data_IF_141150348119
#
_entry.id   IF_141150348119
#
_cell.length_a   1.000
_cell.length_b   1.000
_cell.length_c   1.000
_cell.angle_alpha   90.00
_cell.angle_beta   90.00
_cell.angle_gamma   90.00
#
_symmetry.space_group_name_H-M   'P 1'
#
loop_
_entity.id
_entity.type
_entity.pdbx_description
1 polymer ?
#
# COMPACT_ATOMS: atom_id res chain seq x y z
N UNK A 1 5.30 33.77 10.56
CA UNK A 1 5.16 32.98 9.63
C UNK A 1 5.38 31.68 9.59
N UNK A 2 4.30 30.79 9.07
CA UNK A 2 4.00 29.40 8.81
C UNK A 2 5.54 28.90 7.44
N UNK A 3 6.52 28.09 8.25
CA UNK A 3 7.32 27.70 7.29
C UNK A 3 7.06 26.86 6.02
N UNK A 4 6.86 26.99 4.68
CA UNK A 4 6.61 26.89 3.34
C UNK A 4 7.00 24.77 3.61
N UNK A 5 6.10 24.62 2.85
CA UNK A 5 5.83 22.55 2.65
C UNK A 5 7.26 22.48 2.19
N UNK A 6 7.95 22.87 1.28
CA UNK A 6 9.59 22.70 1.20
C UNK A 6 10.54 22.38 2.98
N UNK A 7 10.06 23.19 3.93
CA UNK A 7 11.02 23.56 4.45
C UNK A 7 10.87 22.61 5.64
N UNK A 8 9.28 21.71 5.68
CA UNK A 8 9.20 20.67 6.08
C UNK A 8 9.70 19.10 6.14
N UNK A 9 9.97 19.37 4.82
CA UNK A 9 10.24 17.87 4.44
C UNK A 9 11.58 17.45 4.94
N UNK A 10 11.77 16.00 5.35
CA UNK A 10 13.02 15.30 5.75
C UNK A 10 14.03 16.03 5.20
N UNK A 11 15.66 16.38 5.31
CA UNK A 11 16.97 16.55 4.63
C UNK A 11 17.18 15.86 3.78
N UNK A 12 17.05 14.62 4.01
CA UNK A 12 17.90 13.92 3.67
C UNK A 12 16.92 13.39 2.06
N UNK A 13 15.40 13.33 2.13
CA UNK A 13 14.78 13.27 1.22
C UNK A 13 14.35 14.26 0.13
N UNK A 14 14.49 15.57 0.91
CA UNK A 14 14.83 16.65 0.40
C UNK A 14 15.76 16.47 -0.65
N UNK A 15 17.19 16.01 -0.68
CA UNK A 15 18.43 16.01 -1.30
C UNK A 15 18.11 14.76 -2.16
N UNK A 16 17.50 13.85 -1.54
CA UNK A 16 17.16 12.50 -2.84
C UNK A 16 16.06 12.79 -4.13
N UNK A 17 14.78 13.79 -3.29
CA UNK A 17 13.74 14.31 -4.12
C UNK A 17 14.58 15.66 -5.35
N UNK A 18 15.22 16.49 -4.88
CA UNK A 18 16.29 17.38 -6.01
C UNK A 18 17.34 16.68 -6.82
N UNK A 19 17.32 15.31 -6.53
CA UNK A 19 18.50 14.52 -7.50
C UNK A 19 17.50 14.09 -8.33
N UNK A 20 16.44 13.26 -7.84
CA UNK A 20 15.64 12.82 -9.30
C UNK A 20 14.89 13.79 -9.96
N UNK A 21 14.36 14.95 -9.91
CA UNK A 21 13.92 16.21 -10.22
C UNK A 21 14.94 16.62 -11.22
N UNK A 22 16.51 16.49 -11.31
CA UNK A 22 17.09 17.05 -11.62
C UNK A 22 17.63 16.10 -12.89
N UNK A 23 16.93 14.62 -13.14
CA UNK A 23 16.72 13.75 -14.13
C UNK A 23 16.28 14.24 -15.38
N UNK A 24 14.90 15.30 -14.95
CA UNK A 24 14.39 15.68 -16.25
C UNK A 24 12.42 14.91 -16.58
N UNK A 25 12.71 14.08 -15.42
CA UNK A 25 11.82 12.81 -16.22
C UNK A 25 10.09 13.79 -16.34
N UNK A 26 9.43 13.24 -17.01
CA UNK A 26 8.17 13.72 -17.61
C UNK A 26 7.51 13.38 -16.10
N UNK A 27 6.36 14.80 -15.69
CA UNK A 27 5.17 14.05 -14.79
C UNK A 27 4.10 13.04 -15.37
N UNK A 28 4.24 12.08 -14.14
CA UNK A 28 3.18 10.10 -14.61
C UNK A 28 2.31 10.70 -15.74
N UNK A 29 1.28 11.98 -15.11
CA UNK A 29 0.41 12.14 -15.99
C UNK A 29 0.47 12.55 -17.42
N UNK A 30 1.56 12.73 -17.85
CA UNK A 30 2.10 12.95 -19.02
C UNK A 30 2.36 12.40 -19.72
N UNK A 31 2.65 11.12 -19.49
CA UNK A 31 3.45 9.83 -19.92
C UNK A 31 2.22 9.09 -20.12
N UNK A 32 2.18 8.26 -21.47
CA UNK A 32 1.77 7.14 -21.75
C UNK A 32 1.98 5.71 -20.45
N UNK A 33 1.05 5.24 -20.56
CA UNK A 33 1.10 4.25 -19.47
C UNK A 33 1.98 3.29 -19.66
N UNK A 34 2.53 2.74 -20.89
CA UNK A 34 3.93 1.63 -21.09
C UNK A 34 4.96 2.49 -20.90
N UNK A 35 4.97 3.62 -21.10
CA UNK A 35 6.29 4.88 -20.84
C UNK A 35 6.23 5.14 -18.83
N UNK A 36 5.12 5.04 -18.32
CA UNK A 36 4.86 5.17 -17.31
C UNK A 36 5.30 4.01 -16.15
N UNK A 37 4.91 2.73 -17.04
CA UNK A 37 5.48 1.51 -16.48
C UNK A 37 6.91 1.42 -16.59
N UNK A 38 7.45 1.96 -17.79
CA UNK A 38 9.14 1.72 -17.90
C UNK A 38 9.57 2.45 -16.70
N UNK A 39 9.41 3.61 -16.34
CA UNK A 39 9.62 4.55 -15.74
C UNK A 39 9.57 4.64 -14.59
N UNK A 40 8.61 4.08 -13.54
CA UNK A 40 8.44 3.68 -12.65
C UNK A 40 9.53 2.42 -12.14
N UNK A 41 9.42 1.31 -13.43
CA UNK A 41 10.27 0.18 -13.02
C UNK A 41 11.73 0.62 -12.36
N UNK A 42 12.26 1.24 -13.66
CA UNK A 42 13.77 2.13 -13.07
C UNK A 42 13.96 2.59 -12.02
N UNK A 43 12.74 3.73 -11.35
CA UNK A 43 12.87 3.91 -10.17
C UNK A 43 12.92 3.39 -8.81
N UNK A 44 12.11 2.20 -9.06
CA UNK A 44 12.06 1.12 -8.11
C UNK A 44 14.02 0.16 -7.69
N UNK A 45 13.67 0.30 -8.96
CA UNK A 45 15.38 -0.58 -9.12
C UNK A 45 16.38 0.32 -8.31
N UNK A 46 16.24 1.50 -8.89
CA UNK A 46 17.30 2.84 -8.50
C UNK A 46 17.21 2.99 -6.96
N UNK A 47 15.88 2.44 -6.04
CA UNK A 47 15.65 2.82 -4.85
C UNK A 47 15.68 1.83 -3.82
N UNK A 48 15.72 0.61 -4.46
CA UNK A 48 15.77 -0.86 -3.73
C UNK A 48 17.04 -0.60 -2.87
N UNK A 49 17.90 -0.37 -3.45
CA UNK A 49 19.10 -0.90 -2.63
C UNK A 49 19.92 -1.75 -2.64
N UNK A 50 20.16 -2.12 -1.95
CA UNK A 50 20.94 -3.85 -1.25
C UNK A 50 19.92 -3.97 -0.92
N UNK A 51 19.53 -5.49 -1.66
CA UNK A 51 18.16 -5.94 -0.77
C UNK A 51 18.31 -6.91 0.23
N UNK A 52 17.41 -6.40 1.32
CA UNK A 52 17.65 -7.37 2.56
C UNK A 52 17.49 -8.87 2.05
N UNK A 53 18.86 -9.64 3.11
CA UNK A 53 18.91 -11.26 2.73
C UNK A 53 17.34 -11.68 3.74
N UNK A 54 16.89 -12.83 2.87
CA UNK A 54 15.65 -13.67 3.15
C UNK A 54 16.24 -15.00 2.55
N UNK A 55 15.46 -15.95 3.38
CA UNK A 55 15.98 -17.50 3.69
C UNK A 55 15.72 -17.97 2.10
N UNK A 56 14.30 -17.53 1.48
CA UNK A 56 14.20 -18.32 -0.08
C UNK A 56 13.07 -17.52 -0.57
N UNK A 57 12.79 -16.86 -1.75
CA UNK A 57 12.14 -16.38 -2.67
C UNK A 57 12.13 -17.60 -4.04
N UNK A 58 10.78 -17.47 -4.12
CA UNK A 58 10.05 -18.24 -5.24
C UNK A 58 8.99 -17.98 -6.18
N UNK A 59 9.12 -18.39 -7.47
CA UNK A 59 7.24 -17.62 -7.66
C UNK A 59 6.24 -18.73 -8.01
N UNK A 60 4.93 -18.35 -7.64
CA UNK A 60 4.08 -19.55 -7.77
C UNK A 60 2.83 -18.97 -8.54
N UNK A 61 1.83 -19.79 -9.02
CA UNK A 61 0.39 -19.10 -9.61
C UNK A 61 -0.49 -19.71 -9.31
N UNK A 62 -1.37 -18.46 -7.93
CA UNK A 62 -3.06 -18.67 -7.78
C UNK A 62 -3.70 -19.29 -8.61
N UNK A 63 -4.32 -20.05 -8.76
CA UNK A 63 -5.52 -20.32 -9.57
C UNK A 63 -6.77 -19.35 -9.14
N UNK A 64 -7.11 -18.96 -9.82
CA UNK A 64 -8.39 -17.65 -9.80
C UNK A 64 -10.02 -18.01 -10.64
N UNK A 65 -10.97 -17.48 -9.99
CA UNK A 65 -12.23 -17.41 -10.90
C UNK A 65 -11.98 -17.51 -12.17
N UNK A 66 -11.18 -15.81 -12.65
CA UNK A 66 -11.34 -14.95 -13.79
C UNK A 66 -10.22 -15.14 -14.39
N UNK A 67 -9.38 -15.39 -13.70
CA UNK A 67 -8.02 -15.18 -13.88
C UNK A 67 -6.38 -15.88 -13.11
N UNK A 68 -5.69 -16.67 -13.33
CA UNK A 68 -4.62 -17.08 -12.46
C UNK A 68 -3.57 -16.40 -12.45
N UNK A 69 -3.42 -15.52 -10.58
CA UNK A 69 -2.85 -14.63 -10.04
C UNK A 69 -1.38 -15.01 -9.78
N UNK A 70 -0.22 -14.54 -10.60
CA UNK A 70 1.04 -14.76 -10.10
C UNK A 70 1.71 -14.16 -8.74
N UNK A 71 2.04 -14.74 -7.75
CA UNK A 71 2.70 -14.38 -6.81
C UNK A 71 4.17 -14.67 -6.37
N UNK A 72 5.06 -13.99 -5.49
CA UNK A 72 6.33 -13.81 -5.21
C UNK A 72 6.43 -14.24 -3.85
N UNK A 73 6.60 -15.68 -3.50
CA UNK A 73 6.94 -16.26 -1.81
C UNK A 73 8.15 -15.90 -1.23
N UNK A 74 8.01 -14.79 -0.20
CA UNK A 74 9.51 -14.61 0.51
C UNK A 74 9.46 -15.32 1.96
N UNK A 75 10.36 -16.26 2.48
CA UNK A 75 10.57 -16.88 3.64
C UNK A 75 11.61 -15.99 4.50
N UNK A 76 11.55 -15.96 5.80
CA UNK A 76 12.67 -15.52 6.18
C UNK A 76 14.10 -16.11 6.41
N UNK A 77 14.99 -15.43 7.03
CA UNK A 77 16.22 -16.36 7.70
C UNK A 77 15.60 -16.99 8.92
N UNK A 78 16.15 -18.21 9.18
CA UNK A 78 15.97 -18.73 10.73
C UNK A 78 14.53 -18.72 11.64
N UNK A 79 14.36 -18.46 12.45
CA UNK A 79 12.78 -18.87 13.46
C UNK A 79 12.00 -17.61 12.72
N UNK A 80 10.87 -18.81 12.45
CA UNK A 80 9.90 -17.97 11.43
C UNK A 80 8.86 -17.83 12.74
N UNK A 81 8.63 -16.84 12.78
CA UNK A 81 6.86 -16.34 13.43
C UNK A 81 6.00 -17.15 12.53
N UNK A 82 5.10 -17.08 13.28
CA UNK A 82 4.06 -18.09 12.70
C UNK A 82 3.05 -16.52 12.11
N UNK A 83 3.04 -16.01 11.07
CA UNK A 83 2.49 -14.82 10.33
C UNK A 83 2.92 -15.15 9.09
N UNK A 84 1.73 -15.01 7.96
CA UNK A 84 1.44 -14.60 6.79
C UNK A 84 0.90 -13.40 6.49
N UNK A 85 2.15 -13.04 5.68
CA UNK A 85 1.68 -11.28 5.31
C UNK A 85 1.62 -11.41 3.57
N UNK A 86 0.26 -11.09 3.32
CA UNK A 86 -0.27 -11.00 1.73
C UNK A 86 0.14 -9.74 1.88
N UNK A 87 0.83 -9.46 0.27
CA UNK A 87 1.66 -7.97 0.56
C UNK A 87 0.88 -7.20 -1.20
N UNK A 88 0.43 -6.21 -0.87
CA UNK A 88 -0.16 -5.48 -2.23
C UNK A 88 0.58 -4.33 -2.45
N UNK A 89 1.72 -4.46 -3.91
CA UNK A 89 2.33 -3.27 -3.88
C UNK A 89 1.72 -1.84 -4.56
N UNK A 90 2.40 -0.81 -4.46
CA UNK A 90 1.78 0.62 -4.47
C UNK A 90 1.60 0.65 -6.39
N UNK A 91 1.32 2.21 -6.91
CA UNK A 91 1.70 2.15 -8.39
C UNK A 91 0.48 3.06 -9.14
N UNK A 92 -0.66 3.14 -8.14
CA UNK A 92 -1.83 4.07 -8.95
C UNK A 92 -3.08 2.70 -9.39
N UNK A 93 -2.57 1.59 -8.50
CA UNK A 93 -3.10 0.67 -9.83
C UNK A 93 -2.69 0.14 -11.06
N UNK A 94 -2.25 0.83 -11.66
CA UNK A 94 -1.83 1.23 -12.66
C UNK A 94 0.03 0.76 -13.56
N UNK A 95 0.48 0.76 -12.42
CA UNK A 95 2.18 1.06 -12.77
C UNK A 95 2.57 -0.44 -11.27
N UNK A 96 4.03 -0.88 -11.08
CA UNK A 96 4.44 -1.77 -10.71
C UNK A 96 4.17 -3.14 -10.89
N UNK A 97 5.39 -4.07 -10.22
CA UNK A 97 5.23 -5.59 -10.61
C UNK A 97 5.86 -6.10 -9.14
N UNK A 98 5.96 -7.43 -9.54
CA UNK A 98 6.72 -8.10 -8.05
C UNK A 98 8.03 -7.89 -8.38
N UNK A 99 8.90 -7.76 -9.64
CA UNK A 99 10.16 -6.69 -8.96
C UNK A 99 10.23 -5.15 -8.22
N UNK A 100 9.39 -4.40 -8.33
CA UNK A 100 8.99 -3.21 -8.09
C UNK A 100 8.50 -3.66 -6.66
N UNK A 101 7.85 -4.13 -6.30
CA UNK A 101 7.42 -4.70 -4.83
C UNK A 101 8.87 -5.25 -3.81
N UNK A 102 9.36 -5.91 -4.51
CA UNK A 102 10.47 -6.70 -4.25
C UNK A 102 11.74 -6.29 -2.45
N UNK A 103 11.70 -5.25 -2.68
CA UNK A 103 12.26 -4.52 -1.76
C UNK A 103 11.28 -4.36 -0.12
N UNK A 104 9.98 -4.13 -0.42
CA UNK A 104 8.92 -4.30 0.57
C UNK A 104 8.78 -5.20 1.09
N UNK A 105 8.37 -6.45 0.16
CA UNK A 105 7.80 -7.46 0.77
C UNK A 105 9.59 -8.10 1.12
N UNK A 106 10.69 -8.06 1.24
CA UNK A 106 12.29 -8.68 1.85
C UNK A 106 12.04 -7.63 3.08
N UNK A 107 11.62 -6.51 3.12
CA UNK A 107 11.58 -5.70 4.55
C UNK A 107 10.48 -6.50 5.73
N UNK A 108 9.42 -5.91 4.94
CA UNK A 108 7.93 -6.75 5.75
C UNK A 108 8.78 -8.16 5.99
N UNK A 109 9.50 -9.40 5.36
CA UNK A 109 9.30 -10.87 5.65
C UNK A 109 10.61 -10.98 6.59
N UNK A 110 11.76 -9.83 6.47
CA UNK A 110 12.91 -9.54 7.46
C UNK A 110 12.74 -9.20 9.14
N UNK A 111 11.87 -8.35 9.25
CA UNK A 111 11.72 -7.28 10.29
C UNK A 111 10.48 -8.18 10.79
N UNK A 112 9.29 -8.92 10.29
CA UNK A 112 8.42 -9.24 10.94
C UNK A 112 9.06 -10.84 11.26
N UNK A 113 9.95 -11.46 10.81
CA UNK A 113 10.25 -12.59 10.62
C UNK A 113 8.94 -13.74 10.08
N UNK A 114 8.09 -13.26 9.04
CA UNK A 114 7.06 -13.51 8.38
C UNK A 114 7.52 -14.36 6.90
N UNK A 115 6.45 -15.40 6.62
CA UNK A 115 6.01 -15.34 5.10
C UNK A 115 5.59 -14.13 4.79
N UNK A 116 6.46 -14.08 3.13
CA UNK A 116 5.69 -12.53 2.58
C UNK A 116 4.94 -13.05 1.14
N UNK A 117 3.73 -12.82 0.94
CA UNK A 117 3.38 -13.50 -0.60
C UNK A 117 2.70 -12.34 -1.09
N UNK A 118 4.02 -12.01 -1.89
CA UNK A 118 3.80 -10.69 -3.10
C UNK A 118 2.94 -10.56 -4.14
N UNK A 119 1.81 -10.33 -4.40
CA UNK A 119 0.65 -10.19 -5.45
C UNK A 119 0.68 -9.53 -6.52
N UNK A 120 1.42 -10.03 -7.78
CA UNK A 120 1.08 -9.57 -9.12
C UNK A 120 -0.34 -9.66 -9.69
N UNK A 121 -1.11 -8.22 -8.90
CA UNK A 121 -2.49 -8.26 -9.28
C UNK A 121 -2.25 -7.12 -10.64
N UNK A 122 -3.35 -7.92 -11.24
CA UNK A 122 -3.83 -7.24 -12.80
C UNK A 122 -4.13 -6.10 -12.60
N UNK A 123 -3.48 -4.96 -13.82
CA UNK A 123 -3.19 -3.79 -13.44
C UNK A 123 -4.35 -2.78 -14.33
N UNK A 124 -4.50 -1.63 -13.85
CA UNK A 124 -5.55 -0.91 -15.19
C UNK A 124 -4.55 -0.20 -16.45
N UNK A 125 -5.22 0.46 -17.35
CA UNK A 125 -6.29 0.67 -17.98
C UNK A 125 -7.05 -1.22 -18.24
N UNK A 126 -5.89 -1.86 -18.60
CA UNK A 126 -6.66 -3.30 -18.93
C UNK A 126 -7.47 -4.14 -18.21
N UNK A 127 -7.00 -3.84 -17.22
CA UNK A 127 -8.07 -4.65 -15.98
C UNK A 127 -8.35 -3.28 -14.89
N UNK A 128 -9.17 -2.35 -15.06
CA UNK A 128 -9.60 -1.61 -14.17
C UNK A 128 -10.61 -2.55 -13.22
N UNK A 129 -10.99 -1.71 -11.82
CA UNK A 129 -12.24 -2.29 -10.66
C UNK A 129 -13.49 -3.17 -11.61
N UNK A 130 -13.26 -4.29 -11.24
CA UNK A 130 -13.15 -4.43 -9.71
C UNK A 130 -11.85 -6.03 -9.62
N UNK A 131 -11.34 -5.99 -11.16
CA UNK A 131 -9.93 -7.01 -10.93
C UNK A 131 -8.83 -7.05 -10.27
N UNK A 132 -8.15 -5.82 -9.61
CA UNK A 132 -7.05 -5.93 -8.80
C UNK A 132 -7.58 -6.33 -7.68
N UNK A 133 -8.78 -5.85 -6.94
CA UNK A 133 -9.25 -6.28 -5.28
C UNK A 133 -9.13 -7.35 -5.62
N UNK A 134 -10.44 -8.41 -6.25
CA UNK A 134 -10.74 -9.45 -6.76
C UNK A 134 -9.01 -10.35 -6.89
N UNK A 135 -8.12 -9.85 -7.56
CA UNK A 135 -6.48 -11.00 -7.41
C UNK A 135 -6.22 -10.86 -6.03
N UNK A 136 -6.46 -9.49 -5.54
CA UNK A 136 -6.06 -9.76 -3.71
C UNK A 136 -6.81 -10.46 -3.24
N UNK A 137 -8.03 -10.64 -2.89
CA UNK A 137 -8.47 -11.37 -2.64
C UNK A 137 -8.72 -12.99 -2.65
N UNK A 138 -8.46 -13.64 -4.05
CA UNK A 138 -7.77 -14.82 -4.27
C UNK A 138 -6.53 -15.29 -3.96
N UNK A 139 -5.89 -14.11 -3.42
CA UNK A 139 -4.59 -14.48 -3.18
C UNK A 139 -4.38 -14.58 -1.32
N UNK A 140 -5.86 -13.83 -1.03
CA UNK A 140 -5.81 -13.81 0.49
C UNK A 140 -6.05 -15.38 0.88
N UNK A 141 -7.11 -16.17 0.25
CA UNK A 141 -7.79 -17.19 0.16
C UNK A 141 -6.61 -18.35 -0.36
N UNK A 142 -6.34 -18.27 -0.51
CA UNK A 142 -4.98 -19.17 -1.23
C UNK A 142 -3.86 -19.07 0.35
N UNK A 143 -3.19 -18.02 0.51
CA UNK A 143 -2.34 -17.73 1.72
C UNK A 143 -3.05 -18.33 2.43
N UNK A 144 -4.23 -18.49 2.82
CA UNK A 144 -4.79 -18.75 4.26
C UNK A 144 -4.77 -20.47 4.02
N UNK A 145 -4.63 -20.72 2.73
CA UNK A 145 -4.83 -22.60 2.98
C UNK A 145 -2.99 -23.02 2.86
N UNK A 146 -2.06 -22.15 2.71
CA UNK A 146 -0.31 -22.35 2.66
C UNK A 146 0.13 -22.59 3.94
N UNK A 147 -0.36 -21.61 5.12
CA UNK A 147 -0.03 -22.20 6.11
C UNK A 147 -1.15 -21.93 7.33
N UNK A 148 -2.25 -22.89 7.59
CA UNK A 148 -3.53 -22.06 8.07
C UNK A 148 -3.12 -22.18 9.68
N UNK A 149 -2.15 -22.06 10.20
CA UNK A 149 -2.22 -21.66 11.53
C UNK A 149 -1.70 -20.99 11.98
N UNK A 150 -1.19 -20.07 10.79
CA UNK A 150 -0.44 -18.77 10.94
C UNK A 150 -1.44 -17.63 11.44
N UNK A 151 -1.14 -16.40 11.59
CA UNK A 151 -1.99 -15.09 11.51
C UNK A 151 -1.60 -14.32 10.22
N UNK A 152 -3.31 -14.33 9.91
CA UNK A 152 -2.69 -14.27 8.15
C UNK A 152 -2.92 -12.02 8.47
N UNK A 153 -2.13 -11.61 7.53
CA UNK A 153 -2.58 -10.24 7.59
C UNK A 153 -2.87 -9.68 5.98
N UNK A 154 -3.20 -9.35 5.67
CA UNK A 154 -3.10 -8.41 4.30
C UNK A 154 -2.54 -7.16 4.50
N UNK A 155 -1.28 -6.43 3.57
CA UNK A 155 -0.78 -5.28 3.83
C UNK A 155 -0.74 -4.88 2.22
N UNK A 156 -0.16 -3.30 2.36
CA UNK A 156 0.84 -2.58 1.19
C UNK A 156 0.96 -1.34 1.15
N UNK A 157 1.01 -0.58 0.61
CA UNK A 157 1.94 0.64 0.32
C UNK A 157 0.94 1.26 -1.06
N UNK A 158 0.33 2.61 -0.64
CA UNK A 158 -0.37 3.46 -1.12
C UNK A 158 -2.08 2.77 -2.03
N UNK A 159 -1.84 2.78 -3.37
CA UNK A 159 -2.60 1.89 -4.33
C UNK A 159 -3.45 0.49 -3.90
N UNK A 160 -1.75 0.40 -3.60
CA UNK A 160 -1.94 -1.89 -2.94
C UNK A 160 -2.84 -1.23 -1.55
N UNK A 161 -2.07 -0.44 -0.50
CA UNK A 161 -2.55 0.17 1.08
C UNK A 161 -4.33 0.08 0.89
N UNK A 162 -4.81 0.77 -0.26
CA UNK A 162 -6.31 0.55 -1.04
C UNK A 162 -6.94 -0.88 -1.26
N UNK A 163 -6.06 -1.46 -2.20
CA UNK A 163 -6.32 -2.71 -2.33
C UNK A 163 -6.44 -3.76 -0.88
N UNK A 164 -5.37 -3.36 0.07
CA UNK A 164 -6.05 -4.10 1.32
C UNK A 164 -6.55 -3.94 2.46
N UNK A 165 -7.37 -2.54 2.16
CA UNK A 165 -8.29 -2.49 3.08
C UNK A 165 -9.78 -3.01 2.06
N UNK A 166 -10.02 -2.17 0.91
CA UNK A 166 -11.05 -3.12 -0.10
C UNK A 166 -11.05 -4.88 0.41
N UNK A 167 -9.66 -5.19 -0.12
CA UNK A 167 -9.95 -7.19 0.50
C UNK A 167 -9.94 -7.32 2.04
N UNK A 168 -9.67 -6.76 3.09
CA UNK A 168 -10.49 -6.81 4.05
C UNK A 168 -11.58 -6.83 4.69
N UNK A 169 -12.47 -6.03 3.70
CA UNK A 169 -13.90 -5.87 3.86
C UNK A 169 -14.99 -7.43 3.17
N UNK A 170 -13.65 -7.68 1.70
CA UNK A 170 -13.86 -8.73 0.95
C UNK A 170 -13.89 -10.38 2.18
N UNK A 171 -12.84 -10.09 2.70
CA UNK A 171 -12.47 -11.28 3.62
C UNK A 171 -13.25 -11.50 4.99
N UNK A 172 -13.75 -10.08 5.64
CA UNK A 172 -14.80 -9.92 6.83
C UNK A 172 -15.91 -10.79 6.19
N UNK A 173 -16.39 -10.30 4.64
CA UNK A 173 -18.00 -11.05 4.25
C UNK A 173 -17.83 -12.45 3.83
N UNK A 174 -16.43 -13.06 3.43
CA UNK A 174 -16.67 -14.28 2.77
C UNK A 174 -15.24 -15.23 3.04
N UNK A 175 -14.57 -14.40 4.05
CA UNK A 175 -13.37 -15.35 4.24
C UNK A 175 -12.30 -15.13 3.56
N UNK A 176 -10.94 -15.13 3.73
CA UNK A 176 -10.61 -16.00 4.66
C UNK A 176 -10.28 -14.80 6.36
N UNK A 177 -10.87 -15.23 7.20
CA UNK A 177 -10.49 -14.36 8.73
C UNK A 177 -8.82 -13.61 8.67
N UNK A 178 -8.83 -12.31 8.72
CA UNK A 178 -8.17 -12.05 9.12
C UNK A 178 -7.83 -10.93 10.42
N UNK A 179 -6.46 -11.30 11.02
CA UNK A 179 -5.70 -10.85 12.09
C UNK A 179 -5.79 -9.56 12.35
N UNK A 180 -4.76 -8.94 11.20
CA UNK A 180 -4.97 -7.58 10.72
C UNK A 180 -4.68 -7.21 9.70
N UNK A 181 -4.27 -5.73 9.27
CA UNK A 181 -4.12 -5.20 7.70
C UNK A 181 -2.56 -4.25 8.62
N UNK A 182 -2.32 -4.01 7.31
CA UNK A 182 -1.08 -2.97 7.03
C UNK A 182 -1.30 -2.26 5.94
N UNK A 183 -1.79 -0.75 6.44
CA UNK A 183 -1.86 0.25 5.38
C UNK A 183 -1.24 1.30 5.33
N UNK A 184 -0.12 1.25 4.38
CA UNK A 184 0.64 2.38 4.51
C UNK A 184 0.27 3.42 3.40
N UNK A 185 0.01 4.53 3.95
CA UNK A 185 -0.34 5.87 3.31
C UNK A 185 -1.37 5.30 2.32
N UNK A 186 -2.63 4.48 2.32
CA UNK A 186 -3.59 4.21 1.46
C UNK A 186 -4.47 5.30 0.70
N UNK A 187 -4.59 4.97 -0.50
CA UNK A 187 -5.15 5.67 -0.95
C UNK A 187 -7.24 4.69 -0.78
N UNK A 188 -8.39 5.90 -0.62
CA UNK A 188 -8.74 5.47 -0.22
C UNK A 188 -10.35 6.15 -0.55
N UNK A 189 -10.26 7.11 -1.24
CA UNK A 189 -11.60 7.88 -1.83
C UNK A 189 -11.08 8.46 -3.14
N UNK A 190 -11.94 7.31 -3.91
CA UNK A 190 -11.47 8.24 -5.56
C UNK A 190 -12.57 9.58 -6.15
N UNK A 191 -13.41 10.28 -4.81
CA UNK A 191 -13.85 11.71 -4.74
C UNK A 191 -12.69 12.59 -4.65
N UNK A 192 -11.46 12.49 -4.35
CA UNK A 192 -10.50 12.92 -3.45
C UNK A 192 -10.65 14.67 -3.31
N UNK A 193 -11.81 13.94 -2.01
CA UNK A 193 -12.46 15.31 -1.28
C UNK A 193 -11.90 15.85 -0.12
N UNK A 194 -10.23 14.84 0.46
CA UNK A 194 -9.68 15.87 1.59
C UNK A 194 -8.59 16.86 1.22
N UNK A 195 -9.20 17.80 2.70
CA UNK A 195 -7.82 18.47 2.20
C UNK A 195 -6.52 18.74 1.80
N UNK A 196 -5.94 17.46 2.57
CA UNK A 196 -4.79 16.98 2.21
C UNK A 196 -4.27 17.11 0.88
N UNK A 197 -5.43 16.85 0.03
CA UNK A 197 -5.15 16.45 -1.65
C UNK A 197 -5.06 18.12 -2.13
N UNK A 198 -5.58 19.01 -1.96
CA UNK A 198 -5.17 20.28 -2.15
C UNK A 198 -4.25 20.64 -1.71
N UNK A 199 -3.82 20.91 0.32
CA UNK A 199 -2.99 21.27 0.81
C UNK A 199 -1.42 20.82 -0.05
N UNK A 200 -1.35 19.55 -0.27
CA UNK A 200 -0.28 18.61 -1.15
C UNK A 200 -0.14 18.53 -2.25
N UNK A 201 -0.61 19.24 -3.31
CA UNK A 201 -1.72 19.26 -4.56
C UNK A 201 0.04 18.75 -5.74
N UNK A 202 0.48 19.38 -5.19
CA UNK A 202 1.94 19.62 -6.25
C UNK A 202 3.12 18.80 -5.49
N UNK A 203 2.89 17.40 -4.38
CA UNK A 203 3.56 17.09 -3.70
C UNK A 203 4.52 16.27 -4.08
N UNK A 204 5.76 16.36 -3.41
CA UNK A 204 6.71 15.47 -4.61
C UNK A 204 6.38 13.70 -4.03
N UNK A 205 6.47 13.11 -5.64
CA UNK A 205 6.32 11.68 -5.23
C UNK A 205 5.01 11.48 -5.91
N UNK A 206 3.99 12.16 -5.55
CA UNK A 206 2.72 12.25 -6.15
C UNK A 206 1.99 13.55 -5.94
N UNK A 207 1.12 13.92 -6.92
CA UNK A 207 0.60 15.02 -7.33
C UNK A 207 -0.78 15.04 -7.27
N UNK A 208 -1.35 15.67 -7.10
CA UNK A 208 -3.03 16.10 -7.76
C UNK A 208 -3.29 15.45 -8.50
N UNK A 209 -2.45 15.80 -10.01
CA UNK A 209 -2.67 15.05 -11.33
C UNK A 209 -2.39 13.96 -11.77
N UNK A 210 -1.61 13.45 -10.85
CA UNK A 210 -1.50 12.04 -10.61
C UNK A 210 -2.24 11.47 -10.25
N UNK A 211 -2.81 11.65 -9.42
CA UNK A 211 -3.80 10.75 -8.60
C UNK A 211 -5.51 10.79 -9.53
N UNK A 212 -5.73 12.23 -10.51
CA UNK A 212 -6.87 12.38 -11.34
C UNK A 212 -6.27 11.43 -12.35
N UNK A 213 -4.99 10.96 -12.38
CA UNK A 213 -4.86 10.32 -14.05
C UNK A 213 -4.97 8.68 -13.52
N UNK A 214 -4.54 8.29 -12.57
CA UNK A 214 -4.49 6.89 -11.87
C UNK A 214 -6.14 6.55 -11.33
N UNK A 215 -6.68 7.41 -10.95
CA UNK A 215 -8.17 7.09 -10.72
C UNK A 215 -8.91 7.11 -12.48
N UNK A 216 -8.36 7.90 -13.06
CA UNK A 216 -9.04 7.90 -14.21
C UNK A 216 -9.12 7.16 -15.06
N UNK A 217 -7.67 5.86 -14.75
CA UNK A 217 -8.03 4.57 -15.47
C UNK A 217 -8.22 3.28 -14.50
N UNK A 218 -8.37 3.91 -13.22
CA UNK A 218 -8.68 2.66 -12.54
C UNK A 218 -10.22 2.58 -12.45
N UNK A 219 -10.67 3.74 -12.25
CA UNK A 219 -12.51 3.34 -11.96
C UNK A 219 -13.01 4.51 -13.38
N UNK A 220 -13.42 2.88 -14.39
CA UNK A 220 -13.78 3.38 -15.74
C UNK A 220 -15.53 3.79 -15.69
N UNK A 221 -16.00 4.03 -14.40
CA UNK A 221 -17.12 4.77 -14.72
C UNK A 221 -17.75 5.11 -13.21
N UNK A 222 -19.01 6.33 -13.16
CA UNK A 222 -19.06 6.81 -12.23
C UNK A 222 -19.88 6.31 -10.77
N UNK A 223 -20.58 4.94 -11.30
CA UNK A 223 -21.12 3.95 -10.66
C UNK A 223 -20.56 3.57 -9.32
N UNK A 224 -19.08 3.31 -9.99
CA UNK A 224 -18.77 2.60 -9.03
C UNK A 224 -17.69 2.99 -7.55
N UNK A 225 -17.55 4.43 -8.11
CA UNK A 225 -17.01 4.92 -6.91
C UNK A 225 -17.78 4.78 -5.58
N UNK A 226 -19.03 4.14 -5.88
CA UNK A 226 -19.96 3.88 -4.38
C UNK A 226 -19.07 2.42 -4.14
N UNK A 227 -18.93 1.35 -4.62
CA UNK A 227 -18.40 0.26 -3.75
C UNK A 227 -17.37 0.18 -2.81
N UNK A 228 -17.67 -0.26 -1.94
CA UNK A 228 -16.64 0.12 -0.94
C UNK A 228 -15.48 -0.99 -0.60
N UNK A 229 -15.16 -2.14 -1.96
CA UNK A 229 -14.26 -2.29 -1.86
C UNK A 229 -13.40 -1.94 -2.66
N UNK A 230 -13.78 -0.55 -3.73
CA UNK A 230 -13.30 0.53 -4.51
C UNK A 230 -12.70 1.37 -3.27
N UNK A 231 -13.51 1.72 -2.43
CA UNK A 231 -13.81 3.16 -1.41
C UNK A 231 -14.02 3.01 -0.08
N UNK A 232 -12.99 2.14 0.48
CA UNK A 232 -12.83 1.51 2.01
C UNK A 232 -13.44 2.60 2.63
N UNK A 233 -12.94 4.04 2.37
CA UNK A 233 -14.05 4.92 3.28
C UNK A 233 -15.21 5.74 3.25
N UNK A 234 -16.14 4.93 1.87
CA UNK A 234 -17.25 5.03 2.02
C UNK A 234 -18.17 4.06 2.72
N UNK A 235 -17.45 2.82 2.94
CA UNK A 235 -18.04 1.67 3.76
C UNK A 235 -18.55 2.64 4.64
N UNK A 236 -17.28 3.43 5.69
CA UNK A 236 -17.35 4.08 6.99
C UNK A 236 -18.61 4.90 6.91
N UNK A 237 -19.35 5.51 6.04
CA UNK A 237 -20.56 5.98 5.90
C UNK A 237 -21.90 5.34 6.44
N UNK A 238 -21.93 4.08 6.21
CA UNK A 238 -23.09 3.30 5.85
C UNK A 238 -22.93 2.34 7.54
N UNK A 239 -24.02 2.20 8.19
CA UNK A 239 -24.29 1.70 9.55
C UNK A 239 -23.76 0.20 9.30
N UNK A 240 -22.89 0.06 10.26
CA UNK A 240 -22.13 -1.27 10.63
C UNK A 240 -21.10 -1.46 9.58
N UNK A 241 -20.44 -0.95 8.38
CA UNK A 241 -20.03 -0.33 7.15
C UNK A 241 -18.65 -1.32 7.72
N UNK A 242 -18.25 -0.79 8.56
CA UNK A 242 -16.39 -1.64 9.02
C UNK A 242 -16.84 -2.47 10.33
N UNK A 243 -18.04 -3.25 10.85
CA UNK A 243 -18.15 -3.49 11.92
C UNK A 243 -17.41 -5.23 11.49
N UNK A 244 -16.77 -5.63 12.58
CA UNK A 244 -16.04 -6.97 12.62
C UNK A 244 -14.71 -6.93 11.29
N UNK A 245 -14.37 -6.13 10.50
CA UNK A 245 -13.17 -5.89 9.87
C UNK A 245 -12.11 -5.90 10.79
N UNK A 246 -11.04 -6.74 10.22
CA UNK A 246 -9.87 -6.74 11.05
C UNK A 246 -8.76 -5.90 11.25
N UNK A 247 -8.42 -6.08 12.66
CA UNK A 247 -7.30 -4.64 13.40
C UNK A 247 -6.82 -3.87 12.65
N UNK A 248 -6.18 -2.61 12.60
CA UNK A 248 -5.36 -2.33 11.30
C UNK A 248 -4.22 -1.31 12.25
N UNK A 249 -3.55 -1.46 11.31
CA UNK A 249 -2.19 -0.43 11.52
C UNK A 249 -2.49 1.11 9.94
N UNK A 250 -2.35 2.13 10.10
CA UNK A 250 -2.67 3.01 9.19
C UNK A 250 -1.43 3.83 9.54
N UNK A 251 -0.90 3.77 8.34
CA UNK A 251 0.45 4.48 8.76
C UNK A 251 0.20 6.16 7.50
N UNK A 252 0.54 6.99 8.00
CA UNK A 252 0.51 8.34 7.45
C UNK A 252 1.47 8.85 6.59
N UNK A 253 1.63 10.10 5.90
CA UNK A 253 3.05 10.75 6.10
C UNK A 253 2.35 12.36 6.14
N UNK A 254 3.18 13.13 6.59
CA UNK A 254 2.84 14.18 6.79
C UNK A 254 2.56 15.32 5.33
N UNK A 255 3.24 15.36 4.58
CA UNK A 255 3.24 15.56 3.29
C UNK A 255 2.99 14.91 2.08
N UNK A 256 1.63 14.38 2.31
CA UNK A 256 1.13 13.72 1.42
C UNK A 256 -0.31 13.57 1.32
N UNK A 257 -0.92 14.38 -0.28
CA UNK A 257 -2.16 14.07 -0.57
C UNK A 257 -3.09 13.10 -0.04
N UNK A 258 -2.36 11.95 -0.02
CA UNK A 258 -3.63 10.87 0.78
C UNK A 258 -3.54 10.83 2.12
N UNK A 259 -2.96 11.88 3.38
CA UNK A 259 -2.74 11.86 4.39
C UNK A 259 -4.45 11.92 5.20
N UNK A 260 -5.11 12.89 4.65
CA UNK A 260 -6.11 12.75 5.94
C UNK A 260 -7.28 11.71 5.10
N UNK A 261 -7.15 11.33 3.97
CA UNK A 261 -8.03 10.04 4.17
C UNK A 261 -7.53 9.40 4.50
N UNK A 262 -6.55 8.50 4.69
CA UNK A 262 -5.88 7.93 5.85
C UNK A 262 -6.33 7.97 7.12
N UNK A 263 -6.33 9.03 7.42
CA UNK A 263 -6.53 9.54 9.29
C UNK A 263 -8.41 9.38 9.12
N UNK A 264 -8.95 9.52 8.21
CA UNK A 264 -10.58 9.74 8.18
C UNK A 264 -10.59 8.01 8.16
N UNK A 265 -10.06 7.31 7.60
CA UNK A 265 -10.25 6.02 7.84
C UNK A 265 -9.80 5.09 8.99
N UNK A 266 -8.65 5.53 9.66
CA UNK A 266 -8.71 5.24 11.09
C UNK A 266 -9.51 5.44 12.15
N UNK A 267 -9.77 7.05 12.31
CA UNK A 267 -11.04 7.57 12.68
C UNK A 267 -12.23 6.57 12.49
N UNK A 268 -12.23 6.41 11.38
CA UNK A 268 -13.67 5.11 11.20
C UNK A 268 -13.88 3.86 11.72
N UNK A 269 -12.65 3.45 11.68
CA UNK A 269 -12.25 1.90 12.20
C UNK A 269 -12.62 2.00 13.66
N UNK A 270 -11.89 3.08 14.52
CA UNK A 270 -11.85 3.07 15.76
C UNK A 270 -13.65 3.05 16.72
N UNK A 271 -14.30 3.93 15.56
CA UNK A 271 -15.12 4.75 16.12
C UNK A 271 -16.37 3.09 15.72
N UNK A 272 -15.69 1.76 14.97
CA UNK A 272 -16.59 0.89 14.76
C UNK A 272 -16.13 -0.26 15.44
N UNK A 273 -14.93 0.19 16.83
CA UNK A 273 -14.63 -0.34 17.61
C UNK A 273 -13.39 -1.80 17.40
N UNK A 274 -12.97 -1.22 16.15
CA UNK A 274 -11.65 -1.78 15.65
C UNK A 274 -10.43 -1.04 16.27
N UNK A 275 -9.38 -2.52 16.65
CA UNK A 275 -8.13 -1.52 16.82
C UNK A 275 -7.50 -1.44 16.14
N UNK A 276 -7.20 0.42 16.12
CA UNK A 276 -6.09 0.51 15.30
C UNK A 276 -4.54 0.95 16.04
N UNK A 277 -3.58 1.42 15.32
CA UNK A 277 -2.41 1.61 15.44
C UNK A 277 -2.10 2.92 13.93
N UNK A 278 -1.53 3.71 14.53
CA UNK A 278 -1.54 5.18 13.52
C UNK A 278 -0.46 5.73 13.93
N UNK A 279 0.67 5.25 13.26
CA UNK A 279 2.39 5.65 12.75
C UNK A 279 2.11 7.06 12.06
N UNK A 280 2.51 7.89 12.23
CA UNK A 280 2.71 9.55 11.62
C UNK A 280 3.87 9.92 11.21
N UNK A 281 4.51 9.59 9.91
CA UNK A 281 5.60 10.13 9.48
C UNK A 281 5.91 11.89 9.14
N UNK A 282 6.34 12.62 10.75
CA UNK A 282 6.43 14.23 10.91
C UNK A 282 7.54 14.10 9.51
N UNK A 283 7.41 15.31 8.66
CA UNK A 283 8.10 15.57 7.25
C UNK A 283 8.26 14.43 6.61
N UNK A 284 7.93 13.72 6.33
CA UNK A 284 7.47 12.51 5.35
C UNK A 284 6.77 12.69 4.50
N UNK A 285 7.25 12.08 3.15
CA UNK A 285 6.70 12.30 1.67
C UNK A 285 5.49 10.87 1.69
N UNK A 286 4.44 10.97 0.28
CA UNK A 286 4.25 9.70 0.09
C UNK A 286 5.37 8.93 -0.45
N UNK A 287 4.85 7.39 -0.44
CA UNK A 287 5.56 6.50 -0.60
C UNK A 287 7.29 6.45 -0.02
N UNK A 288 7.13 6.92 1.32
CA UNK A 288 8.48 6.75 1.91
C UNK A 288 8.97 5.78 2.62
N UNK A 289 8.18 4.37 2.36
CA UNK A 289 8.70 3.23 2.94
C UNK A 289 9.90 2.66 1.64
N UNK A 290 9.78 2.92 0.60
CA UNK A 290 10.50 2.53 -0.23
C UNK A 290 11.44 3.23 -0.22
N UNK A 291 11.73 4.29 0.46
CA UNK A 291 12.74 5.54 0.82
C UNK A 291 13.62 5.38 1.88
N UNK A 292 13.25 4.16 2.50
CA UNK A 292 14.16 3.53 3.30
C UNK A 292 15.60 3.96 3.28
N UNK A 293 16.64 3.58 2.00
CA UNK A 293 17.92 4.05 2.17
C UNK A 293 17.84 5.21 1.31
N UNK A 294 17.56 6.31 1.56
CA UNK A 294 17.41 7.36 1.36
C UNK A 294 17.60 8.28 2.53
N UNK A 295 16.66 7.78 3.12
CA UNK A 295 16.18 8.78 4.54
C UNK A 295 16.38 8.02 6.00
N UNK A 296 17.03 7.88 6.82
CA UNK A 296 16.96 7.59 7.94
C UNK A 296 15.85 8.20 8.42
N UNK A 297 14.97 8.88 8.97
CA UNK A 297 13.38 9.13 9.22
C UNK A 297 12.56 8.35 8.27
N UNK A 298 12.65 8.08 6.95
CA UNK A 298 11.82 7.17 6.07
C UNK A 298 12.08 5.49 6.65
N UNK A 299 13.14 5.40 7.27
CA UNK A 299 13.36 3.97 7.80
C UNK A 299 13.13 3.99 9.32
N UNK A 300 13.18 5.11 9.49
CA UNK A 300 12.51 4.88 11.08
C UNK A 300 11.13 4.56 11.40
N UNK A 301 10.26 5.55 10.55
CA UNK A 301 8.96 5.27 10.24
C UNK A 301 8.54 3.78 10.17
N UNK A 302 9.02 3.51 8.73
CA UNK A 302 8.53 2.31 8.60
C UNK A 302 9.05 0.83 9.28
N UNK A 303 10.09 1.23 10.06
CA UNK A 303 10.19 0.26 11.23
C UNK A 303 9.03 0.48 12.21
N UNK A 304 8.62 1.80 12.72
CA UNK A 304 7.87 1.95 14.09
C UNK A 304 6.00 1.65 13.14
N UNK A 305 5.99 0.89 12.19
CA UNK A 305 4.66 0.56 11.45
C UNK A 305 4.85 -0.96 11.07
N UNK A 306 5.85 -1.26 10.96
CA UNK A 306 6.09 -2.57 11.10
C UNK A 306 6.12 -3.35 12.87
N UNK A 307 7.11 -2.58 13.60
CA UNK A 307 6.62 -3.07 15.35
C UNK A 307 4.95 -2.57 15.30
N UNK A 308 4.45 -1.75 14.88
CA UNK A 308 3.00 -1.31 15.49
C UNK A 308 2.11 -2.74 15.12
N UNK A 309 2.49 -3.19 14.05
CA UNK A 309 1.66 -4.61 13.44
C UNK A 309 1.98 -5.96 14.47
N UNK A 310 3.34 -6.27 14.87
CA UNK A 310 3.96 -6.94 16.08
C UNK A 310 3.16 -6.91 16.91
N UNK A 311 3.14 -5.82 17.43
CA UNK A 311 2.43 -5.50 18.71
C UNK A 311 1.20 -5.46 18.54
N UNK A 312 0.39 -5.43 17.71
CA UNK A 312 -1.20 -5.95 17.15
C UNK A 312 -1.68 -7.41 17.49
N UNK A 313 -0.97 -7.83 17.01
CA UNK A 313 -0.55 -9.51 16.29
C UNK A 313 -0.36 -10.00 18.12
N UNK A 314 0.52 -9.41 18.91
CA UNK A 314 1.26 -9.68 19.90
C UNK A 314 2.11 -10.73 19.70
N UNK A 315 3.11 -10.41 18.50
CA UNK A 315 4.43 -11.37 18.27
C UNK A 315 5.46 -10.30 18.39
#
# INVERSE_FOLDING_TARGET
MTPGPASRIDPELATAISRLEADGRLPLWRADVADARRNYRELAMIRRGDAAAVGSVHDDVVPGQDADVAVRVYEPVGEQHAITVVWLHGGGWVLGDLDTADGAARRVCTHLGATVVSVDYRLAPEHPHPAPVTDAHTALRWAATLRPSDRLVVGGDSAGAGLAAGAALLARDWGPRLDAQLLLYPGLDPTMSSPSITENADGPFLTRADLDWFWGHYVPGPGLREDPALAPLRAAAEPGGLDGVAPAVVATAELDPLRDEGRAYADALEAAGVAVRRPEGAGLVHGYFGLAAASAAAAAEGDRALDALGALLGA
#
